data_IF_321690892408
#
_entry.id   IF_321690892408
#
_cell.length_a   1.000
_cell.length_b   1.000
_cell.length_c   1.000
_cell.angle_alpha   90.00
_cell.angle_beta   90.00
_cell.angle_gamma   90.00
#
_symmetry.space_group_name_H-M   'P 1'
#
loop_
_entity.id
_entity.type
_entity.pdbx_description
1 polymer ?
#
# COMPACT_ATOMS: atom_id res chain seq x y z
N UNK A 1 -3.18 -15.63 -28.87
CA UNK A 1 -3.42 -17.01 -28.60
C UNK A 1 -2.97 -17.72 -27.52
N UNK A 2 -1.79 -18.57 -27.62
CA UNK A 2 -0.88 -18.76 -26.35
C UNK A 2 -1.06 -18.34 -25.32
N UNK A 3 -0.70 -16.67 -25.68
CA UNK A 3 -0.78 -15.92 -23.99
C UNK A 3 -2.13 -15.98 -23.60
N UNK A 4 -3.29 -15.68 -24.42
CA UNK A 4 -4.97 -15.15 -23.19
C UNK A 4 -5.36 -16.54 -23.02
N UNK A 5 -5.06 -18.26 -23.67
CA UNK A 5 -5.12 -19.25 -23.09
C UNK A 5 -4.49 -19.58 -21.55
N UNK A 6 -3.26 -18.66 -21.95
CA UNK A 6 -2.42 -19.30 -20.43
C UNK A 6 -3.32 -18.51 -19.00
N UNK A 7 -3.14 -16.76 -19.64
CA UNK A 7 -4.09 -16.22 -18.85
C UNK A 7 -5.35 -16.92 -18.01
N UNK A 8 -6.63 -17.16 -19.04
CA UNK A 8 -7.56 -17.57 -18.89
C UNK A 8 -7.17 -18.93 -18.04
N UNK A 9 -6.24 -19.83 -18.17
CA UNK A 9 -6.37 -21.17 -16.97
C UNK A 9 -5.59 -20.98 -15.61
N UNK A 10 -4.55 -19.56 -15.63
CA UNK A 10 -4.28 -19.16 -14.41
C UNK A 10 -5.87 -18.47 -13.68
N UNK A 11 -6.32 -17.90 -14.57
CA UNK A 11 -7.55 -16.92 -13.45
C UNK A 11 -8.48 -18.32 -13.17
N UNK A 12 -8.74 -19.43 -13.81
CA UNK A 12 -9.48 -20.34 -13.30
C UNK A 12 -9.09 -20.88 -12.80
N UNK A 13 -7.69 -21.24 -12.44
CA UNK A 13 -6.89 -22.16 -11.33
C UNK A 13 -6.98 -21.55 -9.93
N UNK A 14 -6.94 -19.73 -10.33
CA UNK A 14 -6.79 -18.68 -9.05
C UNK A 14 -7.92 -18.59 -8.02
N UNK A 15 -9.15 -18.65 -9.32
CA UNK A 15 -10.57 -18.62 -8.68
C UNK A 15 -11.31 -19.76 -7.96
N UNK A 16 -10.43 -21.37 -8.31
CA UNK A 16 -11.32 -22.12 -7.57
C UNK A 16 -10.45 -22.17 -6.04
N UNK A 17 -9.48 -22.00 -5.75
CA UNK A 17 -9.02 -21.97 -4.03
C UNK A 17 -9.09 -20.75 -3.67
N UNK A 18 -9.94 -19.38 -4.17
CA UNK A 18 -9.69 -18.47 -3.43
C UNK A 18 -10.54 -18.28 -1.74
N UNK A 19 -11.10 -19.29 -1.64
CA UNK A 19 -11.78 -19.79 -0.42
C UNK A 19 -10.60 -19.64 0.74
N UNK A 20 -9.32 -20.15 0.68
CA UNK A 20 -8.17 -20.50 1.10
C UNK A 20 -7.09 -19.34 1.42
N UNK A 21 -6.96 -18.31 0.90
CA UNK A 21 -6.82 -16.69 0.67
C UNK A 21 -6.55 -16.01 2.28
N UNK A 22 -5.97 -16.51 3.52
CA UNK A 22 -5.87 -15.69 4.44
C UNK A 22 -4.80 -14.49 4.73
N UNK A 23 -4.07 -14.58 4.04
CA UNK A 23 -2.80 -13.45 4.12
C UNK A 23 -3.53 -12.46 2.96
N UNK A 24 -3.09 -10.94 4.00
CA UNK A 24 -4.03 -9.58 3.28
C UNK A 24 -3.67 -9.41 1.95
N UNK A 25 -2.07 -9.24 1.78
CA UNK A 25 -1.40 -9.12 0.72
C UNK A 25 -1.79 -9.82 -0.67
N UNK A 26 -1.79 -11.43 -0.46
CA UNK A 26 -2.74 -11.78 -1.02
C UNK A 26 -4.33 -11.26 -1.61
N UNK A 27 -4.96 -11.28 -0.73
CA UNK A 27 -6.67 -11.10 -0.64
C UNK A 27 -6.20 -9.71 -1.45
N UNK A 28 -5.21 -8.85 -1.16
CA UNK A 28 -5.70 -7.56 -1.83
C UNK A 28 -4.93 -7.89 -3.75
N UNK A 29 -4.04 -8.50 -3.78
CA UNK A 29 -3.14 -8.71 -5.08
C UNK A 29 -4.73 -9.67 -5.60
N UNK A 30 -5.03 -10.39 -5.45
CA UNK A 30 -6.47 -11.32 -5.65
C UNK A 30 -7.32 -10.47 -6.23
N UNK A 31 -7.78 -9.46 -4.96
CA UNK A 31 -9.05 -8.45 -5.78
C UNK A 31 -8.68 -7.31 -6.91
N UNK A 32 -7.45 -7.10 -6.66
CA UNK A 32 -7.05 -6.49 -8.14
C UNK A 32 -7.25 -6.82 -9.36
N UNK A 33 -6.49 -8.65 -9.30
CA UNK A 33 -6.64 -9.47 -10.46
C UNK A 33 -7.95 -9.64 -11.29
N UNK A 34 -9.34 -9.78 -9.54
CA UNK A 34 -10.59 -9.40 -9.83
C UNK A 34 -11.35 -8.35 -10.78
N UNK A 35 -10.69 -7.42 -10.43
CA UNK A 35 -10.82 -6.06 -10.91
C UNK A 35 -10.75 -5.87 -12.01
N UNK A 36 -9.60 -6.53 -12.60
CA UNK A 36 -8.71 -6.15 -14.05
C UNK A 36 -9.24 -6.80 -14.66
N UNK A 37 -9.53 -8.16 -14.29
CA UNK A 37 -10.07 -9.48 -15.34
C UNK A 37 -11.26 -9.47 -14.84
N UNK A 38 -12.50 -9.45 -14.41
CA UNK A 38 -13.54 -10.18 -14.49
C UNK A 38 -14.24 -10.19 -15.33
N UNK A 39 -13.99 -9.54 -16.38
CA UNK A 39 -14.87 -9.13 -17.32
C UNK A 39 -15.00 -11.38 -18.12
N UNK A 40 -13.53 -11.46 -17.69
CA UNK A 40 -12.76 -13.57 -18.21
C UNK A 40 -13.39 -14.43 -17.05
N UNK A 41 -13.50 -14.17 -16.20
CA UNK A 41 -14.30 -14.37 -15.16
C UNK A 41 -15.81 -14.50 -14.19
N UNK A 42 -16.31 -16.19 -14.40
CA UNK A 42 -17.59 -16.17 -14.85
C UNK A 42 -18.20 -15.87 -13.16
N UNK A 43 -17.30 -15.97 -12.00
CA UNK A 43 -17.70 -15.88 -11.04
C UNK A 43 -17.27 -14.72 -10.08
N UNK A 44 -16.91 -13.39 -10.80
CA UNK A 44 -16.12 -12.71 -10.00
C UNK A 44 -17.48 -11.55 -9.63
N UNK A 45 -18.41 -11.87 -9.52
CA UNK A 45 -19.71 -10.49 -8.94
C UNK A 45 -20.03 -11.80 -7.87
N UNK A 46 -19.79 -12.71 -7.92
CA UNK A 46 -20.43 -13.86 -6.80
C UNK A 46 -18.98 -13.72 -5.45
N UNK A 47 -17.92 -13.77 -6.19
CA UNK A 47 -16.49 -14.12 -5.02
C UNK A 47 -16.39 -12.37 -4.41
N UNK A 48 -16.47 -11.51 -5.57
CA UNK A 48 -16.83 -9.95 -4.54
C UNK A 48 -17.61 -9.63 -3.41
N UNK A 49 -19.36 -10.27 -3.78
CA UNK A 49 -20.19 -10.38 -3.03
C UNK A 49 -20.16 -11.04 -1.83
N UNK A 50 -19.18 -12.17 -1.66
CA UNK A 50 -18.36 -12.99 -0.42
C UNK A 50 -17.77 -12.41 0.39
N UNK A 51 -16.79 -11.31 -0.23
CA UNK A 51 -15.74 -10.40 0.42
C UNK A 51 -16.83 -9.33 0.98
N UNK A 52 -17.73 -8.53 0.22
CA UNK A 52 -18.98 -7.81 0.61
C UNK A 52 -19.41 -8.17 2.02
N UNK A 53 -19.64 -9.35 1.86
CA UNK A 53 -20.33 -9.94 3.48
C UNK A 53 -19.58 -9.48 4.50
N UNK A 54 -18.39 -9.59 4.62
CA UNK A 54 -17.20 -9.76 5.24
C UNK A 54 -16.43 -8.45 5.58
N UNK A 55 -16.86 -7.17 4.58
CA UNK A 55 -16.28 -6.11 4.96
C UNK A 55 -15.64 -5.38 6.16
N UNK A 56 -16.78 -5.43 7.17
CA UNK A 56 -16.76 -5.06 8.38
C UNK A 56 -15.07 -5.90 9.19
N UNK A 57 -14.84 -7.07 9.20
CA UNK A 57 -14.22 -8.11 9.34
C UNK A 57 -12.61 -7.80 8.76
N UNK A 58 -13.07 -7.21 7.16
CA UNK A 58 -11.39 -7.44 6.59
C UNK A 58 -10.90 -5.72 6.81
N UNK A 59 -9.25 -6.79 6.63
CA UNK A 59 -8.46 -4.72 7.31
C UNK A 59 -8.50 -3.65 5.90
N UNK A 60 -8.00 -2.50 6.31
CA UNK A 60 -8.57 -1.68 5.73
C UNK A 60 -8.13 -2.02 4.04
N UNK A 61 -6.33 -2.04 4.27
CA UNK A 61 -6.40 -2.83 2.67
C UNK A 61 -6.97 -3.52 1.07
N UNK A 62 -7.42 -4.33 1.94
CA UNK A 62 -8.74 -5.00 1.17
C UNK A 62 -10.13 -4.76 1.05
N UNK A 63 -10.48 -3.59 2.26
CA UNK A 63 -11.44 -2.76 2.22
C UNK A 63 -11.22 -1.97 0.62
N UNK A 64 -10.25 -1.25 0.74
CA UNK A 64 -9.72 -0.54 -0.26
C UNK A 64 -9.83 -1.09 -1.63
N UNK A 65 -9.31 -2.21 -1.53
CA UNK A 65 -9.15 -2.85 -3.29
C UNK A 65 -10.48 -3.47 -3.66
N UNK A 66 -11.11 -3.84 -2.57
CA UNK A 66 -12.65 -4.31 -2.82
C UNK A 66 -13.12 -3.56 -3.57
N UNK A 67 -13.56 -2.19 -3.39
CA UNK A 67 -13.75 -0.68 -3.48
C UNK A 67 -13.80 -0.40 -5.09
N UNK A 68 -12.38 -0.56 -5.37
CA UNK A 68 -11.54 -0.94 -6.59
C UNK A 68 -12.04 -1.41 -7.77
N UNK A 69 -12.09 -2.79 -6.96
CA UNK A 69 -12.45 -4.02 -7.77
C UNK A 69 -13.78 -3.92 -7.81
N UNK A 70 -14.68 -3.70 -7.16
CA UNK A 70 -16.06 -3.40 -6.81
C UNK A 70 -16.83 -2.42 -8.46
N UNK A 71 -15.85 -1.29 -8.13
CA UNK A 71 -16.16 -0.47 -9.59
C UNK A 71 -15.58 -0.33 -10.86
N UNK A 72 -14.31 -1.14 -11.18
CA UNK A 72 -14.02 -1.72 -12.42
C UNK A 72 -15.06 -3.03 -12.72
N UNK A 73 -15.30 -3.82 -12.02
CA UNK A 73 -16.31 -5.22 -12.43
C UNK A 73 -17.79 -4.64 -13.01
N UNK A 74 -18.23 -3.12 -11.54
CA UNK A 74 -19.20 -2.61 -12.06
C UNK A 74 -19.23 -2.23 -13.97
N UNK A 75 -18.20 -1.30 -14.18
CA UNK A 75 -18.02 -0.64 -15.65
C UNK A 75 -17.70 -1.84 -16.70
N UNK A 76 -17.82 -3.44 -16.27
CA UNK A 76 -17.59 -4.41 -17.31
C UNK A 76 -18.86 -5.06 -17.40
N UNK A 77 -19.37 -5.93 -16.39
CA UNK A 77 -20.69 -6.53 -16.33
C UNK A 77 -21.91 -5.81 -15.14
N UNK A 78 -22.09 -4.10 -15.28
CA UNK A 78 -22.96 -3.54 -14.50
C UNK A 78 -24.73 -4.37 -13.74
N UNK A 79 -25.10 -5.24 -14.94
CA UNK A 79 -26.35 -5.76 -13.95
C UNK A 79 -26.02 -6.52 -13.13
N UNK A 80 -25.36 -7.31 -12.91
CA UNK A 80 -24.92 -7.92 -12.21
C UNK A 80 -23.71 -7.60 -10.85
N UNK A 81 -23.10 -6.35 -11.10
CA UNK A 81 -23.10 -5.85 -10.48
C UNK A 81 -23.31 -4.35 -9.42
N UNK A 82 -24.58 -4.14 -9.50
CA UNK A 82 -25.75 -3.07 -9.36
C UNK A 82 -26.42 -3.65 -7.78
N UNK A 83 -26.50 -4.91 -7.56
CA UNK A 83 -27.17 -5.42 -6.23
C UNK A 83 -25.43 -5.73 -5.51
N UNK A 84 -24.50 -5.46 -5.63
CA UNK A 84 -23.64 -5.98 -4.77
C UNK A 84 -22.50 -4.37 -4.67
N UNK A 85 -22.44 -3.49 -5.56
CA UNK A 85 -21.73 -2.32 -5.74
C UNK A 85 -22.55 -1.31 -4.27
N UNK A 86 -23.78 -0.93 -4.36
CA UNK A 86 -24.16 -0.64 -3.79
C UNK A 86 -24.31 -0.85 -2.59
N UNK A 87 -24.35 -2.20 -1.58
CA UNK A 87 -23.96 -1.98 -0.26
C UNK A 87 -22.88 -2.12 0.03
N UNK A 88 -22.05 -2.22 -1.35
CA UNK A 88 -20.47 -1.69 -1.23
C UNK A 88 -20.07 -0.42 -0.39
N UNK A 89 -20.56 0.68 -1.64
CA UNK A 89 -20.74 1.60 -1.21
C UNK A 89 -21.28 2.12 0.01
N UNK A 90 -22.50 1.52 -0.12
CA UNK A 90 -23.44 2.85 1.64
C UNK A 90 -22.16 1.94 2.91
N UNK A 91 -21.59 0.31 3.07
CA UNK A 91 -20.36 0.29 4.33
C UNK A 91 -19.40 0.96 3.68
N UNK A 92 -19.05 1.51 2.70
CA UNK A 92 -17.53 2.34 3.18
C UNK A 92 -17.40 3.61 3.64
N UNK A 93 -19.24 4.38 2.49
CA UNK A 93 -19.30 5.34 3.02
C UNK A 93 -19.68 5.57 4.54
N UNK A 94 -20.47 4.79 5.51
CA UNK A 94 -20.30 4.49 6.87
C UNK A 94 -19.20 3.68 7.76
N UNK A 95 -18.48 3.56 7.33
CA UNK A 95 -17.10 3.10 7.93
C UNK A 95 -16.55 4.10 8.90
N UNK A 96 -16.13 4.03 10.02
CA UNK A 96 -15.90 4.91 10.96
C UNK A 96 -14.34 4.16 11.37
N UNK A 97 -13.89 3.12 10.75
CA UNK A 97 -12.72 2.57 11.45
C UNK A 97 -11.26 3.11 10.33
N UNK A 98 -11.45 3.72 9.04
CA UNK A 98 -10.37 4.17 8.51
C UNK A 98 -11.03 5.56 8.12
N UNK A 99 -10.49 6.68 7.94
CA UNK A 99 -10.72 7.39 6.98
C UNK A 99 -10.50 7.73 5.74
N UNK A 100 -9.67 6.85 5.38
CA UNK A 100 -9.40 6.65 3.34
C UNK A 100 -9.95 5.25 2.69
N UNK A 101 -10.53 4.62 3.67
CA UNK A 101 -11.79 3.87 2.97
C UNK A 101 -13.26 5.14 3.07
N UNK A 102 -13.50 5.52 3.92
CA UNK A 102 -14.49 6.34 4.12
C UNK A 102 -14.30 6.90 2.83
N UNK A 103 -13.54 8.24 2.55
CA UNK A 103 -12.96 9.20 1.44
C UNK A 103 -13.19 8.29 -0.50
N UNK A 104 -12.69 7.26 -0.44
CA UNK A 104 -12.69 6.62 -1.29
C UNK A 104 -13.62 6.43 -1.62
N UNK A 105 -14.89 5.61 -0.60
CA UNK A 105 -16.25 4.96 -0.93
C UNK A 105 -17.02 6.27 -1.00
N UNK A 106 -16.73 7.63 -0.60
CA UNK A 106 -17.61 9.25 -1.14
C UNK A 106 -17.22 9.53 -2.59
N UNK A 107 -15.84 9.09 -3.09
CA UNK A 107 -15.39 9.70 -3.78
C UNK A 107 -15.89 8.90 -5.26
N UNK A 108 -16.04 7.38 -5.04
CA UNK A 108 -17.07 6.74 -5.94
C UNK A 108 -18.24 7.00 -6.62
N UNK A 109 -18.81 6.92 -4.91
CA UNK A 109 -20.06 7.75 -4.97
C UNK A 109 -20.49 8.96 -5.95
N UNK A 110 -19.93 9.80 -5.54
CA UNK A 110 -19.76 10.86 -5.92
C UNK A 110 -19.75 11.10 -7.33
N UNK A 111 -18.88 10.21 -8.20
CA UNK A 111 -18.16 9.89 -9.82
C UNK A 111 -19.35 9.35 -10.53
N UNK A 112 -19.80 8.53 -10.11
CA UNK A 112 -21.32 7.78 -10.10
C UNK A 112 -22.39 8.55 -10.70
N UNK A 113 -22.30 9.67 -9.09
CA UNK A 113 -23.67 10.60 -9.14
C UNK A 113 -23.08 11.67 -10.42
N UNK A 114 -21.96 11.90 -10.47
CA UNK A 114 -22.21 12.88 -11.48
C UNK A 114 -21.56 12.57 -13.05
N UNK A 115 -21.08 11.52 -13.45
CA UNK A 115 -20.96 10.99 -14.65
C UNK A 115 -20.68 9.68 -14.57
N UNK A 116 -21.31 8.38 -14.75
CA UNK A 116 -20.71 7.48 -14.91
C UNK A 116 -19.63 6.54 -16.08
N UNK A 117 -19.95 7.81 -17.06
CA UNK A 117 -18.80 7.46 -18.18
C UNK A 117 -17.71 8.08 -18.23
N UNK A 118 -17.25 9.22 -17.36
CA UNK A 118 -16.43 9.62 -16.55
C UNK A 118 -15.45 8.65 -15.59
N UNK A 119 -16.45 7.90 -15.25
CA UNK A 119 -15.95 7.18 -14.17
C UNK A 119 -15.60 6.09 -14.58
N UNK A 120 -15.81 5.92 -15.68
CA UNK A 120 -15.27 4.57 -16.10
C UNK A 120 -14.22 5.29 -17.11
N UNK A 121 -13.72 6.05 -17.27
CA UNK A 121 -12.69 6.49 -17.95
C UNK A 121 -11.66 6.83 -16.71
N UNK A 122 -11.90 7.00 -15.48
CA UNK A 122 -10.77 7.41 -14.72
C UNK A 122 -10.26 5.85 -13.80
N UNK A 123 -11.23 5.18 -13.58
CA UNK A 123 -11.40 3.77 -12.88
C UNK A 123 -10.72 2.93 -13.80
N UNK A 124 -11.20 2.91 -15.10
CA UNK A 124 -10.76 1.66 -15.96
C UNK A 124 -9.58 2.12 -16.59
N UNK A 125 -9.12 3.29 -16.58
CA UNK A 125 -7.93 3.81 -17.68
C UNK A 125 -6.88 2.73 -17.14
N UNK A 126 -6.35 2.58 -18.62
CA UNK A 126 -4.72 1.51 -18.84
C UNK A 126 -3.88 2.39 -17.86
N UNK A 127 -3.26 1.62 -16.92
CA UNK A 127 -2.09 2.05 -15.88
C UNK A 127 -1.03 2.15 -17.27
N UNK A 128 -0.24 2.88 -16.72
CA UNK A 128 1.20 2.74 -17.96
C UNK A 128 1.99 1.60 -17.49
N UNK A 129 2.71 1.29 -18.45
CA UNK A 129 3.35 -0.26 -18.27
C UNK A 129 4.25 0.50 -17.08
N UNK A 130 4.73 -0.78 -16.32
CA UNK A 130 5.82 -0.35 -14.74
C UNK A 130 7.24 -0.49 -15.50
N UNK A 131 8.11 0.27 -15.92
CA UNK A 131 8.99 -0.06 -16.53
C UNK A 131 10.61 -0.15 -15.55
N UNK A 132 10.15 -0.16 -14.29
CA UNK A 132 11.42 -0.23 -13.06
C UNK A 132 10.82 -1.03 -11.95
N UNK A 133 11.42 -1.90 -11.57
CA UNK A 133 11.41 -2.30 -10.17
C UNK A 133 11.81 -1.63 -8.96
N UNK A 134 11.68 -1.64 -7.74
CA UNK A 134 12.12 -0.84 -6.56
C UNK A 134 13.27 -1.57 -6.23
N UNK A 135 13.75 -3.09 -6.66
CA UNK A 135 15.02 -3.50 -6.24
C UNK A 135 15.96 -2.95 -7.17
N UNK A 136 15.82 -2.42 -8.32
CA UNK A 136 17.02 -1.62 -8.88
C UNK A 136 17.60 -0.81 -7.65
N UNK A 137 18.53 -0.35 -7.44
CA UNK A 137 18.85 0.15 -6.33
C UNK A 137 18.73 1.84 -6.82
N UNK A 138 18.73 2.63 -5.98
CA UNK A 138 19.15 4.24 -6.29
C UNK A 138 20.04 4.24 -6.30
N UNK A 139 20.90 5.01 -7.85
CA UNK A 139 22.03 5.60 -7.76
C UNK A 139 23.29 5.83 -6.60
N UNK A 140 21.99 6.76 -6.03
CA UNK A 140 22.60 7.78 -5.33
C UNK A 140 23.10 6.84 -3.97
N UNK A 141 22.06 5.63 -3.91
CA UNK A 141 22.47 4.90 -2.70
C UNK A 141 23.39 3.72 -2.93
N UNK A 142 23.61 3.28 -4.04
CA UNK A 142 25.27 2.78 -4.89
C UNK A 142 26.14 3.32 -4.69
N UNK A 143 26.59 4.59 -5.05
CA UNK A 143 27.35 5.48 -4.81
C UNK A 143 28.29 5.57 -3.42
N UNK A 144 26.95 5.94 -2.31
CA UNK A 144 27.07 5.45 -0.67
C UNK A 144 27.82 4.61 -0.29
N UNK A 145 26.95 3.38 -0.99
CA UNK A 145 27.63 2.10 -0.70
C UNK A 145 29.06 1.86 -1.00
N UNK A 146 28.85 2.39 -2.39
CA UNK A 146 30.36 2.01 -3.05
C UNK A 146 31.64 2.97 -2.08
N UNK A 147 31.14 4.47 -1.58
CA UNK A 147 32.08 5.20 -0.80
C UNK A 147 32.54 4.34 0.46
N UNK A 148 31.43 3.49 1.40
CA UNK A 148 31.85 3.28 2.22
C UNK A 148 31.92 1.52 1.87
N UNK A 149 32.42 0.83 1.25
CA UNK A 149 33.39 -0.07 0.92
C UNK A 149 34.43 -0.72 1.74
N UNK A 150 33.90 -2.10 2.05
CA UNK A 150 34.58 -2.90 3.27
C UNK A 150 34.00 -1.91 4.83
N UNK A 151 33.24 -1.78 4.61
CA UNK A 151 32.14 -1.28 5.86
C UNK A 151 31.06 -2.29 6.24
N UNK A 152 30.04 -1.87 7.47
CA UNK A 152 29.07 -2.80 7.62
C UNK A 152 27.90 -2.86 6.58
N UNK A 153 28.01 -1.10 5.85
CA UNK A 153 26.98 -0.35 4.83
C UNK A 153 26.73 -1.60 4.07
N UNK A 154 28.20 -2.22 3.30
CA UNK A 154 27.90 -3.07 2.41
C UNK A 154 27.52 -4.53 2.63
N UNK A 155 26.98 -5.15 3.86
CA UNK A 155 26.41 -6.08 4.65
C UNK A 155 25.23 -5.61 5.02
N UNK A 156 24.72 -4.33 5.40
CA UNK A 156 23.58 -4.24 5.39
C UNK A 156 22.78 -3.79 3.95
N UNK A 157 23.36 -3.59 3.18
CA UNK A 157 22.70 -2.66 1.95
C UNK A 157 22.27 -1.67 1.94
N UNK A 158 22.74 -0.68 3.37
CA UNK A 158 22.56 0.48 3.91
C UNK A 158 23.60 1.13 3.79
N UNK A 159 23.46 2.61 3.79
CA UNK A 159 24.43 3.69 4.30
C UNK A 159 24.45 3.50 5.89
N UNK A 160 25.40 4.10 6.12
CA UNK A 160 25.83 4.38 7.52
C UNK A 160 25.10 5.49 8.23
N UNK A 161 24.47 6.20 7.58
CA UNK A 161 23.55 7.16 8.51
C UNK A 161 22.32 6.51 8.79
N UNK A 162 21.94 5.30 8.01
CA UNK A 162 20.74 4.56 8.19
C UNK A 162 20.81 3.72 9.54
N UNK A 163 21.72 3.42 10.12
CA UNK A 163 22.20 2.25 11.68
C UNK A 163 23.22 2.87 11.97
N UNK A 164 24.01 4.05 11.84
CA UNK A 164 24.95 4.28 13.16
C UNK A 164 24.26 5.54 13.91
N UNK A 165 24.04 5.85 14.66
CA UNK A 165 23.78 6.94 15.90
C UNK A 165 24.99 7.62 15.75
N UNK A 166 24.84 8.91 15.55
CA UNK A 166 25.79 9.92 15.30
C UNK A 166 25.61 10.57 17.19
N UNK A 167 26.13 9.90 18.21
CA UNK A 167 26.57 10.74 19.42
C UNK A 167 26.74 12.23 18.86
N UNK A 168 25.56 12.96 19.08
CA UNK A 168 25.86 14.31 19.21
C UNK A 168 27.01 14.98 20.51
N UNK A 169 28.13 14.95 19.93
CA UNK A 169 29.12 15.29 21.12
C UNK A 169 28.28 16.39 21.79
N UNK A 170 27.70 16.36 22.86
CA UNK A 170 27.55 16.70 24.18
C UNK A 170 28.86 17.41 24.23
N UNK A 171 29.83 18.99 23.33
CA UNK A 171 30.18 19.66 24.09
C UNK A 171 30.00 20.31 25.48
N UNK A 172 29.49 19.79 26.43
CA UNK A 172 30.06 20.64 28.18
C UNK A 172 31.54 21.01 28.20
N UNK A 173 31.03 22.42 27.68
CA UNK A 173 31.88 23.36 27.81
C UNK A 173 32.54 23.36 29.14
N UNK A 174 33.61 22.78 29.19
CA UNK A 174 33.96 22.89 30.91
C UNK A 174 35.15 24.06 30.82
N UNK A 175 34.20 25.24 30.91
CA UNK A 175 34.97 26.46 31.11
C UNK A 175 34.57 27.03 32.92
N UNK A 176 36.04 27.04 33.80
CA UNK A 176 35.87 28.34 34.95
C UNK A 176 35.13 28.01 35.94
N UNK A 177 35.38 27.72 36.47
CA UNK A 177 35.25 28.37 37.84
C UNK A 177 36.36 26.95 39.26
N UNK A 178 37.14 26.92 39.65
CA UNK A 178 37.66 27.44 40.64
C UNK A 178 39.02 27.93 40.68
N UNK A 179 39.30 29.50 40.34
CA UNK A 179 40.72 29.81 40.65
C UNK A 179 40.05 31.13 42.48
N UNK A 180 40.07 30.14 43.51
CA UNK A 180 39.91 31.15 44.26
C UNK A 180 41.54 30.75 45.23
N UNK A 181 42.47 31.50 45.01
CA UNK A 181 43.41 31.89 45.90
C UNK A 181 43.26 32.39 47.85
N UNK A 182 43.43 30.96 48.44
CA UNK A 182 43.18 31.41 49.76
C UNK A 182 45.17 31.71 50.28
N UNK A 183 45.67 32.76 50.22
CA UNK A 183 46.68 33.22 50.90
C UNK A 183 45.83 33.94 51.90
N UNK A 184 46.05 33.07 53.18
CA UNK A 184 46.18 34.19 55.22
C UNK A 184 47.13 33.29 55.90
N UNK A 185 48.38 33.79 55.80
CA UNK A 185 48.97 34.44 56.79
C UNK A 185 49.56 33.35 58.39
N UNK A 186 50.91 32.99 57.68
CA UNK A 186 52.05 32.61 58.80
C UNK A 186 51.77 33.40 60.51
N UNK A 187 52.09 32.75 61.69
CA UNK A 187 51.86 33.49 62.86
C UNK A 187 52.52 32.13 63.57
N UNK A 188 54.06 31.76 63.99
CA UNK A 188 54.59 31.87 64.92
C UNK A 188 55.79 31.43 64.48
#
# INVERSE_FOLDING_TARGET
>A
YHASQMLSSFLDSITLDWHTIEVEECKVAFLWILGEFGQDVEDAPYILEAFTEKFNAEPYRVKIEMLTAGMKLFFKRPPEMQPILGPLLDQAVHDTSNADVRDRGVLYYRLLEKNPRVAAELVGGQAKPISYFHDAEDPETSDKLFAEFNTLSVIYQLPSQRFVERKLDNVVDLQNEDEEEDEEEEEE
#
